data_IF_099527718519
#
_entry.id   IF_099527718519
#
_cell.length_a   1.000
_cell.length_b   1.000
_cell.length_c   1.000
_cell.angle_alpha   90.00
_cell.angle_beta   90.00
_cell.angle_gamma   90.00
#
_symmetry.space_group_name_H-M   'P 1'
#
loop_
_entity.id
_entity.type
_entity.pdbx_description
1 polymer ?
#
# COMPACT_ATOMS: atom_id res chain seq x y z
N UNK A 1 -0.60 24.68 20.99
CA UNK A 1 -0.24 25.43 20.56
C UNK A 1 0.52 26.34 20.16
N UNK A 2 1.35 26.25 19.82
CA UNK A 2 2.92 26.87 19.27
C UNK A 2 2.53 27.21 18.16
N UNK A 3 1.80 28.42 17.60
CA UNK A 3 1.95 29.10 16.47
C UNK A 3 3.32 29.40 15.94
N UNK A 4 3.47 28.88 14.72
CA UNK A 4 5.04 28.23 13.84
C UNK A 4 4.74 29.97 13.38
N UNK A 5 5.59 30.80 13.71
CA UNK A 5 5.71 32.18 12.87
C UNK A 5 6.06 31.84 11.46
N UNK A 6 4.99 31.95 10.52
CA UNK A 6 5.40 31.78 9.04
C UNK A 6 5.22 33.48 9.18
N UNK A 7 7.03 34.00 8.90
CA UNK A 7 7.15 35.12 8.15
C UNK A 7 6.48 35.41 6.93
N UNK A 8 5.56 35.87 6.67
CA UNK A 8 4.42 36.23 5.78
C UNK A 8 5.23 37.04 4.79
N UNK A 9 6.05 36.71 3.58
CA UNK A 9 6.41 37.13 2.61
C UNK A 9 5.18 37.82 1.91
N UNK A 10 5.46 39.20 1.92
CA UNK A 10 4.66 40.20 1.69
C UNK A 10 4.57 39.79 -0.31
N UNK A 11 3.69 40.23 -0.68
CA UNK A 11 2.98 40.47 -2.37
C UNK A 11 4.03 41.68 -2.64
N UNK A 12 5.58 40.65 -2.97
CA UNK A 12 6.49 41.06 -3.95
C UNK A 12 6.12 40.67 -5.40
N UNK A 13 6.68 41.58 -5.55
CA UNK A 13 6.17 41.39 -7.35
C UNK A 13 7.35 39.81 -7.89
N UNK A 14 7.67 39.50 -7.40
CA UNK A 14 8.81 38.27 -7.20
C UNK A 14 7.77 37.21 -7.20
N UNK A 15 6.82 36.73 -6.55
CA UNK A 15 6.26 35.77 -6.35
C UNK A 15 4.88 35.65 -6.82
N UNK A 16 4.61 34.33 -7.57
CA UNK A 16 3.51 33.98 -8.04
C UNK A 16 2.20 33.01 -6.91
N UNK A 17 1.16 33.26 -7.44
CA UNK A 17 0.02 31.90 -6.80
C UNK A 17 0.11 30.60 -7.04
N UNK A 18 0.29 29.62 -6.15
CA UNK A 18 0.34 28.47 -7.44
C UNK A 18 -0.84 27.42 -6.32
N UNK A 19 -1.70 27.52 -6.95
CA UNK A 19 -2.87 26.32 -6.43
C UNK A 19 -2.92 25.15 -6.84
N UNK A 20 -2.46 24.14 -5.69
CA UNK A 20 -2.58 22.55 -5.77
C UNK A 20 -3.70 22.18 -5.11
N UNK A 21 -4.21 21.37 -6.14
CA UNK A 21 -5.75 20.43 -6.25
C UNK A 21 -5.26 19.06 -6.25
N UNK A 22 -4.64 18.12 -4.99
CA UNK A 22 -3.81 17.01 -4.80
C UNK A 22 -5.41 15.52 -4.83
N UNK A 23 -5.18 14.81 -5.43
CA UNK A 23 -6.39 13.55 -5.58
C UNK A 23 -5.50 12.29 -6.07
N UNK A 24 -5.80 11.10 -5.26
CA UNK A 24 -5.74 10.00 -6.06
C UNK A 24 -6.22 9.98 -7.17
N UNK A 25 -5.17 9.90 -7.96
CA UNK A 25 -4.94 9.35 -9.77
C UNK A 25 -6.45 8.38 -10.21
N UNK A 26 -6.61 7.34 -9.45
CA UNK A 26 -7.11 6.70 -9.44
C UNK A 26 -9.17 6.30 -9.03
N UNK A 27 -9.03 7.23 -8.42
CA UNK A 27 -10.77 7.35 -8.45
C UNK A 27 -11.58 8.43 -8.88
N UNK A 28 -11.46 7.63 -9.92
CA UNK A 28 -12.92 7.95 -11.11
C UNK A 28 -14.13 8.24 -10.40
N UNK A 29 -14.27 9.36 -9.99
CA UNK A 29 -15.74 9.85 -9.51
C UNK A 29 -16.83 8.17 -9.47
N UNK A 30 -17.52 8.16 -8.07
CA UNK A 30 -18.50 7.95 -7.43
C UNK A 30 -18.41 6.88 -6.36
N UNK A 31 -16.93 6.35 -6.36
CA UNK A 31 -16.74 5.19 -4.76
C UNK A 31 -15.38 5.33 -4.65
N UNK A 32 -14.72 5.97 -3.65
CA UNK A 32 -13.67 5.99 -3.18
C UNK A 32 -13.67 5.08 -1.60
N UNK A 33 -13.08 3.84 -1.48
CA UNK A 33 -12.46 3.31 -0.08
C UNK A 33 -12.52 4.53 0.77
N UNK A 34 -13.46 4.84 1.71
CA UNK A 34 -12.45 5.63 2.39
C UNK A 34 -11.03 5.84 3.11
N UNK A 35 -10.41 4.34 3.35
CA UNK A 35 -8.83 4.39 3.36
C UNK A 35 -8.22 4.94 2.33
N UNK A 36 -8.81 5.42 0.64
CA UNK A 36 -7.85 6.17 -0.20
C UNK A 36 -8.17 7.65 -0.47
N UNK A 37 -9.07 8.26 0.78
CA UNK A 37 -9.33 9.41 0.54
C UNK A 37 -8.32 10.54 0.89
N UNK A 38 -8.28 11.94 0.49
CA UNK A 38 -7.59 12.48 0.99
C UNK A 38 -7.21 13.03 2.16
N UNK A 39 -6.87 12.99 3.29
CA UNK A 39 -7.42 13.46 4.73
C UNK A 39 -6.57 14.72 4.90
N UNK A 40 -5.03 14.26 5.01
CA UNK A 40 -4.48 15.26 5.45
C UNK A 40 -3.22 15.54 4.40
N UNK A 41 -2.66 16.63 3.94
CA UNK A 41 -1.54 16.45 2.78
C UNK A 41 -0.95 17.32 3.34
N UNK A 42 0.90 17.00 3.34
CA UNK A 42 2.09 17.66 3.73
C UNK A 42 2.69 17.91 2.52
N UNK A 43 2.84 19.57 1.80
CA UNK A 43 3.58 19.92 1.25
C UNK A 43 4.94 20.60 1.52
N UNK A 44 5.89 20.02 0.70
CA UNK A 44 7.30 20.21 1.07
C UNK A 44 7.85 20.70 -0.70
N UNK A 45 8.06 21.75 -0.29
CA UNK A 45 8.78 22.81 -1.71
C UNK A 45 10.45 23.07 -1.51
N UNK A 46 11.62 22.33 -1.98
CA UNK A 46 12.79 22.63 -2.19
C UNK A 46 13.24 23.22 -3.19
N UNK A 47 14.75 23.92 -3.50
CA UNK A 47 15.18 24.23 -4.62
C UNK A 47 15.81 23.19 -5.22
N UNK A 48 15.34 23.16 -6.85
CA UNK A 48 16.49 21.58 -7.44
C UNK A 48 17.56 22.48 -7.86
N UNK A 49 18.11 23.69 -7.52
CA UNK A 49 19.48 23.83 -7.68
C UNK A 49 20.36 23.65 -6.46
N UNK A 50 20.02 23.90 -5.22
CA UNK A 50 20.29 23.93 -3.71
C UNK A 50 20.31 22.69 -2.77
N UNK A 51 18.83 21.81 -3.43
CA UNK A 51 18.36 20.63 -2.89
C UNK A 51 17.77 21.22 -0.85
N UNK A 52 17.97 22.77 -0.68
CA UNK A 52 17.05 22.91 0.06
C UNK A 52 15.95 23.23 0.33
N UNK A 53 14.90 22.72 1.47
CA UNK A 53 13.49 23.36 1.57
C UNK A 53 13.03 24.37 1.82
N UNK A 54 12.23 25.28 1.06
CA UNK A 54 12.03 26.57 0.98
C UNK A 54 10.78 26.48 1.53
N UNK A 55 10.10 25.48 1.83
CA UNK A 55 8.54 25.72 2.14
C UNK A 55 7.94 24.19 2.58
N UNK A 56 7.41 24.21 3.91
CA UNK A 56 6.58 23.13 4.27
C UNK A 56 5.61 23.45 4.95
N UNK A 57 4.04 22.72 4.67
CA UNK A 57 2.97 23.37 5.19
C UNK A 57 1.85 21.82 5.16
N UNK A 58 1.82 21.77 6.91
CA UNK A 58 0.78 20.27 6.87
C UNK A 58 -1.05 21.18 6.68
N UNK A 59 -1.55 20.53 5.93
CA UNK A 59 -2.93 20.90 5.66
C UNK A 59 -4.30 19.60 5.66
N UNK A 60 -5.37 20.63 6.20
CA UNK A 60 -6.41 19.29 6.40
C UNK A 60 -7.11 19.34 4.59
N UNK A 61 -7.42 17.98 4.00
CA UNK A 61 -7.68 17.97 2.85
C UNK A 61 -6.78 17.55 1.43
N UNK A 62 -7.20 17.72 0.53
CA UNK A 62 -6.20 17.89 -0.77
C UNK A 62 -5.66 19.46 -1.70
N UNK A 63 -5.86 20.61 -0.86
CA UNK A 63 -5.92 21.74 -1.59
C UNK A 63 -5.31 22.53 -0.96
N UNK A 64 -4.08 23.03 -1.41
CA UNK A 64 -2.40 23.71 -0.69
C UNK A 64 -2.97 24.99 -2.19
N UNK A 65 -2.10 26.13 -1.13
CA UNK A 65 -2.45 27.49 -1.82
C UNK A 65 -0.64 28.22 -1.47
N UNK A 66 0.29 28.16 -2.43
CA UNK A 66 1.47 28.54 -2.26
C UNK A 66 1.72 29.88 -2.76
N UNK A 67 2.61 30.60 -2.59
CA UNK A 67 3.51 31.83 -3.05
C UNK A 67 4.79 31.00 -3.05
N UNK A 68 5.01 31.15 -4.42
CA UNK A 68 6.30 30.43 -4.87
C UNK A 68 7.00 31.27 -5.57
N UNK A 69 8.86 31.57 -5.58
CA UNK A 69 9.48 32.22 -6.19
C UNK A 69 9.01 32.47 -7.58
N UNK A 70 9.28 33.37 -8.47
CA UNK A 70 8.58 33.44 -9.37
C UNK A 70 10.10 32.58 -10.56
N UNK A 71 9.57 31.98 -11.60
CA UNK A 71 10.65 31.34 -12.35
C UNK A 71 11.68 30.62 -11.96
N UNK A 72 12.23 30.40 -10.46
CA UNK A 72 12.68 29.66 -9.98
C UNK A 72 12.64 28.18 -10.06
N UNK A 73 13.26 27.16 -10.11
CA UNK A 73 13.51 25.83 -10.38
C UNK A 73 12.80 25.15 -9.00
N UNK A 74 11.97 24.38 -9.00
CA UNK A 74 11.37 24.14 -7.77
C UNK A 74 11.07 22.36 -7.87
N UNK A 75 11.42 21.72 -6.95
CA UNK A 75 10.26 20.59 -6.57
C UNK A 75 9.39 20.75 -5.62
N UNK A 76 8.33 20.11 -5.99
CA UNK A 76 7.57 20.24 -5.19
C UNK A 76 6.98 18.62 -4.70
N UNK A 77 7.10 18.29 -3.40
CA UNK A 77 6.48 16.90 -3.17
C UNK A 77 5.28 16.71 -2.01
N UNK A 78 4.57 15.90 -2.38
CA UNK A 78 2.66 15.90 -2.16
C UNK A 78 2.87 14.87 -0.76
N UNK A 79 3.08 14.68 0.33
CA UNK A 79 2.50 13.55 0.82
C UNK A 79 1.25 13.78 2.00
N UNK A 80 0.38 12.42 1.37
CA UNK A 80 -1.32 12.44 1.37
C UNK A 80 -1.21 11.52 2.93
N UNK A 81 -1.87 11.58 3.94
CA UNK A 81 -2.29 10.79 4.80
C UNK A 81 -0.67 10.06 5.65
N UNK A 82 0.27 10.84 5.83
CA UNK A 82 0.96 10.66 6.89
C UNK A 82 0.17 10.81 8.28
N UNK A 83 1.13 11.09 9.27
CA UNK A 83 1.13 11.10 10.61
C UNK A 83 1.89 12.51 10.99
N UNK A 84 0.86 13.39 11.56
CA UNK A 84 1.62 14.71 11.70
C UNK A 84 2.65 14.86 12.25
N UNK A 85 3.46 15.47 11.87
CA UNK A 85 4.42 16.15 12.24
C UNK A 85 6.48 15.03 11.29
N UNK A 86 5.78 13.94 10.36
CA UNK A 86 6.31 13.40 9.90
C UNK A 86 7.99 13.61 9.35
N UNK A 87 7.53 15.29 9.12
CA UNK A 87 8.77 16.12 8.64
C UNK A 87 9.19 17.38 9.13
N UNK A 88 8.77 17.21 10.60
CA UNK A 88 9.46 18.00 11.47
C UNK A 88 10.99 18.49 11.37
N UNK A 89 11.88 17.74 10.99
CA UNK A 89 13.74 17.28 11.08
C UNK A 89 13.78 17.65 9.41
N UNK A 90 13.11 17.39 8.89
CA UNK A 90 13.31 17.84 7.22
C UNK A 90 13.56 19.05 6.95
N UNK A 91 14.99 19.36 6.37
CA UNK A 91 15.61 20.63 5.57
C UNK A 91 16.04 20.35 4.25
N UNK A 92 16.84 19.56 3.87
CA UNK A 92 16.78 19.47 2.59
C UNK A 92 16.11 18.14 2.06
N UNK A 93 16.15 17.60 0.53
CA UNK A 93 15.75 16.39 -0.24
C UNK A 93 16.45 15.42 0.35
N UNK A 94 18.00 15.17 0.89
CA UNK A 94 18.49 14.21 1.32
C UNK A 94 17.49 13.38 2.99
N UNK A 95 17.19 14.81 3.66
CA UNK A 95 16.51 14.46 4.96
C UNK A 95 14.86 13.78 4.59
N UNK A 96 14.21 14.13 3.36
CA UNK A 96 13.47 13.80 2.76
C UNK A 96 13.73 12.04 2.20
N UNK A 97 14.70 12.06 1.58
CA UNK A 97 14.83 10.60 1.16
C UNK A 97 15.18 9.74 2.19
N UNK A 98 15.81 10.02 3.54
CA UNK A 98 15.91 9.37 4.73
C UNK A 98 14.63 9.45 5.73
N UNK A 99 13.67 9.52 5.15
CA UNK A 99 12.37 9.74 5.81
C UNK A 99 11.45 8.82 5.07
N UNK A 100 11.08 7.92 6.03
CA UNK A 100 10.16 6.61 5.81
C UNK A 100 8.37 6.58 6.50
N UNK A 101 8.09 5.95 5.54
CA UNK A 101 6.22 5.42 6.62
C UNK A 101 6.45 4.28 6.98
N UNK A 102 5.70 4.06 7.59
CA UNK A 102 5.73 2.64 8.61
C UNK A 102 4.77 1.91 8.04
N UNK A 103 4.02 1.00 7.59
CA UNK A 103 2.82 -0.26 7.46
C UNK A 103 1.82 0.67 7.75
N UNK A 104 1.94 0.61 9.18
CA UNK A 104 0.86 0.89 10.11
C UNK A 104 0.28 2.03 10.02
N UNK A 105 1.05 2.82 9.41
CA UNK A 105 0.48 4.48 9.06
C UNK A 105 -0.99 3.87 7.95
N UNK A 106 -0.30 3.42 7.42
CA UNK A 106 -1.82 2.90 6.42
C UNK A 106 -2.81 1.97 7.21
N UNK A 107 -3.51 2.18 8.16
CA UNK A 107 -4.27 1.47 9.09
C UNK A 107 -5.34 1.64 8.59
N UNK A 108 -5.42 3.13 8.59
CA UNK A 108 -6.99 3.88 8.62
C UNK A 108 -7.02 4.51 7.40
N UNK A 109 -6.12 5.36 6.82
CA UNK A 109 -6.06 5.67 5.55
C UNK A 109 -4.21 5.91 4.53
N UNK A 110 -4.84 5.27 3.46
CA UNK A 110 -3.45 4.95 2.73
C UNK A 110 -2.70 6.02 2.38
N UNK A 111 -1.16 5.88 2.97
CA UNK A 111 0.01 6.63 2.53
C UNK A 111 -0.16 7.44 1.36
N UNK A 112 0.10 7.95 0.51
CA UNK A 112 0.20 8.19 -0.95
C UNK A 112 1.12 9.38 -1.03
N UNK A 113 1.80 9.17 -2.30
CA UNK A 113 2.29 10.48 -2.50
C UNK A 113 3.00 11.10 -3.59
N UNK A 114 2.56 11.81 -3.99
CA UNK A 114 2.73 12.92 -5.59
C UNK A 114 4.11 13.96 -6.07
N UNK A 115 4.54 13.94 -7.19
CA UNK A 115 5.70 15.20 -6.98
C UNK A 115 5.25 15.33 -8.38
N UNK A 116 5.83 17.45 -8.40
CA UNK A 116 5.71 17.89 -9.51
C UNK A 116 7.13 18.77 -9.64
N UNK A 117 7.72 18.55 -10.46
CA UNK A 117 9.15 19.75 -10.57
C UNK A 117 9.23 20.64 -11.79
N UNK A 118 9.13 21.65 -11.75
CA UNK A 118 8.65 22.88 -12.30
C UNK A 118 8.84 24.34 -12.15
N UNK A 119 9.07 25.14 -12.63
CA UNK A 119 9.33 26.26 -12.64
C UNK A 119 7.90 27.50 -12.89
N UNK A 120 7.18 28.21 -12.02
CA UNK A 120 5.91 28.96 -12.18
C UNK A 120 6.39 30.27 -12.56
N UNK A 121 5.91 30.86 -13.59
CA UNK A 121 6.07 32.15 -14.67
C UNK A 121 5.06 33.32 -13.87
N UNK A 122 3.77 32.66 -13.64
CA UNK A 122 2.57 33.50 -13.48
C UNK A 122 1.62 32.84 -12.21
N UNK A 123 0.82 33.12 -11.96
CA UNK A 123 -0.23 32.32 -11.34
C UNK A 123 -0.73 31.00 -12.00
N UNK A 124 -0.68 30.29 -11.50
CA UNK A 124 -1.38 28.63 -11.58
C UNK A 124 -1.88 27.85 -10.79
N UNK A 125 -2.84 27.07 -11.74
CA UNK A 125 -3.77 25.69 -10.84
C UNK A 125 -3.00 24.53 -11.03
N UNK A 126 -2.68 23.60 -10.37
CA UNK A 126 -1.75 22.39 -11.04
C UNK A 126 -3.00 21.22 -9.79
N UNK A 127 -3.42 20.03 -11.18
CA UNK A 127 -4.13 18.97 -10.65
C UNK A 127 -2.73 17.89 -10.03
N UNK A 128 -2.92 17.55 -9.02
CA UNK A 128 -1.42 16.87 -8.58
C UNK A 128 -1.88 15.21 -8.43
N UNK A 129 -1.50 14.40 -8.98
CA UNK A 129 -1.89 12.59 -9.11
C UNK A 129 -0.86 12.43 -7.72
N UNK A 130 -1.57 11.62 -7.09
CA UNK A 130 -1.16 10.76 -6.32
C UNK A 130 -1.15 9.20 -5.99
N UNK A 131 -0.32 8.76 -5.76
CA UNK A 131 -0.12 7.00 -5.53
C UNK A 131 0.21 6.50 -4.23
N UNK A 132 -0.23 5.50 -3.68
CA UNK A 132 -0.56 4.32 -3.08
C UNK A 132 0.76 4.18 -2.66
N UNK A 133 1.84 4.03 -1.58
CA UNK A 133 3.12 3.68 -1.20
C UNK A 133 3.10 1.93 -0.59
N UNK A 134 1.84 1.52 -0.60
CA UNK A 134 1.53 0.19 -0.42
C UNK A 134 0.90 -0.74 -1.53
N UNK A 135 1.30 -2.04 -2.06
CA UNK A 135 0.65 -2.98 -2.71
C UNK A 135 -0.53 -3.90 -1.86
N UNK A 136 -1.53 -4.32 -2.71
CA UNK A 136 -2.48 -4.63 -2.47
C UNK A 136 -2.50 -6.34 -2.89
N UNK A 137 -3.10 -7.12 -1.88
CA UNK A 137 -2.86 -8.64 -2.11
C UNK A 137 -4.28 -9.06 -2.07
N UNK A 138 -5.17 -9.61 -2.75
CA UNK A 138 -6.75 -10.07 -3.13
C UNK A 138 -6.61 -11.39 -3.14
N UNK A 139 -6.86 -12.05 -2.52
CA UNK A 139 -7.24 -13.48 -2.74
C UNK A 139 -8.61 -13.83 -2.69
N UNK A 140 -9.55 -14.03 -3.82
CA UNK A 140 -10.72 -14.23 -3.93
C UNK A 140 -11.68 -15.34 -3.01
N UNK A 141 -10.83 -16.64 -3.29
CA UNK A 141 -11.38 -18.01 -2.95
C UNK A 141 -10.26 -18.91 -2.78
N UNK A 142 -10.91 -20.29 -2.07
CA UNK A 142 -9.58 -21.16 -1.94
C UNK A 142 -10.74 -22.06 -2.36
N UNK A 143 -10.06 -22.94 -3.09
CA UNK A 143 -11.04 -24.22 -3.16
C UNK A 143 -9.71 -25.82 -2.53
N UNK A 144 -10.38 -26.55 -2.20
CA UNK A 144 -9.67 -28.04 -1.76
C UNK A 144 -9.86 -29.05 -3.13
N UNK A 145 -9.73 -29.46 -3.40
CA UNK A 145 -9.14 -30.66 -4.33
C UNK A 145 -8.70 -32.12 -4.08
N UNK A 146 -8.81 -32.53 -3.04
CA UNK A 146 -8.06 -33.79 -2.59
C UNK A 146 -8.32 -34.70 -3.42
N UNK A 147 -7.35 -35.42 -3.99
CA UNK A 147 -7.51 -36.37 -5.22
C UNK A 147 -7.49 -37.87 -3.85
N UNK A 148 -7.01 -37.79 -2.72
CA UNK A 148 -7.65 -38.94 -1.34
C UNK A 148 -8.81 -38.83 -0.77
N UNK A 149 -9.70 -39.45 -0.81
CA UNK A 149 -11.10 -39.58 -0.39
C UNK A 149 -10.93 -39.39 1.54
N UNK A 150 -9.78 -39.74 1.91
CA UNK A 150 -9.71 -39.80 3.31
C UNK A 150 -9.56 -38.58 3.61
N UNK A 151 -9.03 -37.96 3.01
CA UNK A 151 -8.08 -36.62 2.92
C UNK A 151 -9.51 -36.01 3.04
N UNK A 152 -10.04 -36.19 1.83
CA UNK A 152 -11.46 -34.95 1.55
C UNK A 152 -12.48 -35.08 3.14
N UNK A 153 -12.82 -36.21 3.33
CA UNK A 153 -13.44 -37.14 4.55
C UNK A 153 -12.66 -36.55 6.26
N UNK A 154 -11.56 -36.03 6.22
CA UNK A 154 -10.73 -35.38 7.23
C UNK A 154 -11.38 -34.73 8.35
N UNK A 155 -12.02 -34.01 7.75
CA UNK A 155 -12.27 -32.13 8.15
C UNK A 155 -11.34 -31.45 7.55
N UNK A 156 -11.70 -30.13 6.99
CA UNK A 156 -10.31 -29.58 6.34
C UNK A 156 -10.69 -27.95 7.08
N UNK A 157 -10.30 -27.61 7.82
CA UNK A 157 -10.44 -26.61 8.25
C UNK A 157 -9.78 -25.14 8.29
N UNK A 158 -9.47 -24.14 7.45
CA UNK A 158 -9.22 -22.85 7.26
C UNK A 158 -8.68 -22.29 8.30
N UNK A 159 -7.70 -21.94 9.13
CA UNK A 159 -7.21 -21.23 10.07
C UNK A 159 -7.05 -19.61 9.71
N UNK A 160 -6.38 -19.78 8.50
CA UNK A 160 -6.25 -18.49 7.97
C UNK A 160 -4.91 -17.77 6.84
N UNK A 161 -4.47 -17.19 6.38
CA UNK A 161 -3.43 -16.53 6.01
C UNK A 161 -2.92 -15.15 6.02
N UNK A 162 -1.62 -15.24 6.07
CA UNK A 162 -0.83 -14.10 6.04
C UNK A 162 -0.25 -14.35 5.20
N UNK A 163 1.19 -12.80 5.45
CA UNK A 163 1.84 -12.60 4.30
C UNK A 163 3.19 -12.52 5.08
N UNK A 164 4.62 -13.39 4.89
CA UNK A 164 5.80 -13.35 5.25
C UNK A 164 7.09 -12.26 4.37
N UNK A 165 8.06 -11.84 4.92
CA UNK A 165 8.84 -11.18 4.45
C UNK A 165 8.29 -9.54 3.40
N UNK A 166 7.31 -8.80 4.16
CA UNK A 166 6.80 -7.68 3.74
C UNK A 166 7.57 -7.06 4.72
N UNK A 167 8.19 -5.50 4.09
CA UNK A 167 8.80 -4.46 4.63
C UNK A 167 7.85 -4.00 5.70
N UNK A 168 8.96 -3.55 7.51
CA UNK A 168 8.27 -2.86 7.93
C UNK A 168 7.79 -1.19 7.45
N UNK A 169 9.05 -1.00 6.52
CA UNK A 169 9.10 0.86 6.17
C UNK A 169 8.88 0.72 4.80
N UNK A 170 9.00 1.75 4.32
CA UNK A 170 8.87 2.32 2.86
C UNK A 170 9.57 3.85 2.89
N UNK A 171 10.69 4.26 2.34
CA UNK A 171 10.97 6.22 2.12
C UNK A 171 9.63 6.60 1.61
N UNK A 172 9.52 7.68 1.77
CA UNK A 172 8.57 8.19 1.04
C UNK A 172 8.52 8.59 -0.14
N UNK A 173 9.78 8.44 -1.46
CA UNK A 173 10.21 8.76 -2.43
C UNK A 173 9.98 7.27 -3.42
N UNK A 174 9.88 6.28 -2.16
CA UNK A 174 9.88 4.61 -3.14
C UNK A 174 11.18 3.63 -2.72
N UNK A 175 11.89 3.91 -1.78
CA UNK A 175 12.80 2.91 -1.52
C UNK A 175 12.05 2.50 -0.44
N UNK A 176 12.96 1.02 -0.43
CA UNK A 176 12.79 0.10 0.68
C UNK A 176 13.80 -0.10 1.89
N UNK A 177 13.22 0.82 3.40
CA UNK A 177 14.11 0.94 4.40
C UNK A 177 14.72 -0.21 5.42
N UNK A 178 13.45 -0.78 5.27
CA UNK A 178 13.62 -1.96 6.50
C UNK A 178 12.69 -3.25 5.85
N UNK A 179 13.22 -4.80 6.10
CA UNK A 179 12.90 -5.83 5.94
C UNK A 179 12.13 -6.62 7.50
N UNK A 180 12.28 -5.84 8.56
CA UNK A 180 11.94 -6.57 9.87
C UNK A 180 10.17 -6.25 9.83
N UNK A 181 9.83 -7.41 10.04
CA UNK A 181 8.12 -7.79 10.31
C UNK A 181 7.60 -8.18 12.10
N UNK A 182 8.54 -7.94 12.40
CA UNK A 182 8.09 -8.26 14.25
C UNK A 182 7.42 -7.19 14.53
N UNK A 183 6.54 -7.30 15.24
CA UNK A 183 5.69 -6.16 15.93
C UNK A 183 4.94 -5.41 15.31
N UNK A 184 4.83 -5.65 14.02
CA UNK A 184 3.83 -5.14 12.63
C UNK A 184 2.66 -5.54 12.72
N UNK A 185 2.02 -4.42 12.32
CA UNK A 185 0.48 -4.15 12.46
C UNK A 185 -0.08 -5.90 11.53
N UNK A 186 -0.28 -6.68 12.10
CA UNK A 186 -0.74 -8.10 11.39
C UNK A 186 -2.07 -7.43 10.87
N UNK A 187 -3.30 -7.03 11.29
CA UNK A 187 -4.09 -6.03 10.54
C UNK A 187 -3.92 -5.81 9.16
N UNK A 188 -3.05 -5.60 8.61
CA UNK A 188 -2.62 -5.10 7.51
C UNK A 188 -2.61 -6.22 6.56
N UNK A 189 -2.13 -7.56 7.21
CA UNK A 189 -1.52 -8.40 6.17
C UNK A 189 -2.02 -9.87 6.72
N UNK A 190 -2.97 -10.12 7.78
CA UNK A 190 -3.06 -11.13 7.88
C UNK A 190 -4.68 -11.26 8.33
N UNK A 191 -5.43 -12.70 8.20
CA UNK A 191 -6.45 -13.06 7.97
C UNK A 191 -6.45 -14.08 9.06
N UNK A 192 -7.37 -14.17 10.07
CA UNK A 192 -7.81 -15.16 10.85
C UNK A 192 -9.50 -16.00 10.19
N UNK A 193 -9.00 -17.68 10.04
CA UNK A 193 -10.70 -17.43 9.92
C UNK A 193 -10.68 -19.15 11.13
N UNK A 194 -11.48 -19.68 11.23
CA UNK A 194 -12.09 -20.78 11.68
C UNK A 194 -12.84 -21.48 10.60
N UNK A 195 -12.79 -21.73 9.81
CA UNK A 195 -14.10 -22.20 8.68
C UNK A 195 -13.35 -23.42 8.23
N UNK A 196 -14.52 -24.92 8.51
CA UNK A 196 -14.98 -25.81 8.07
C UNK A 196 -14.85 -25.37 6.66
N UNK A 197 -14.21 -26.25 5.77
CA UNK A 197 -14.50 -26.18 4.63
C UNK A 197 -14.36 -27.88 3.69
N UNK A 198 -15.56 -28.10 2.99
CA UNK A 198 -15.81 -29.58 2.71
C UNK A 198 -14.76 -29.50 1.18
N UNK A 199 -14.42 -30.01 0.88
CA UNK A 199 -13.66 -30.95 -0.25
C UNK A 199 -14.36 -30.53 -1.61
N UNK A 200 -13.81 -29.65 -2.55
CA UNK A 200 -14.56 -29.08 -3.75
C UNK A 200 -15.81 -28.24 -3.85
N UNK A 201 -15.44 -28.18 -2.80
CA UNK A 201 -16.60 -26.56 -2.20
C UNK A 201 -15.48 -25.82 -2.06
N UNK A 202 -16.07 -24.18 -2.77
CA UNK A 202 -14.89 -22.94 -2.79
C UNK A 202 -15.48 -21.83 -1.95
N UNK A 203 -14.54 -21.81 -1.24
CA UNK A 203 -14.47 -20.96 0.22
C UNK A 203 -13.95 -19.68 -0.45
N UNK A 204 -15.01 -18.70 -0.22
CA UNK A 204 -14.99 -17.09 -0.86
C UNK A 204 -14.44 -16.48 0.29
N UNK A 205 -13.44 -16.01 -0.18
CA UNK A 205 -12.38 -15.03 1.09
C UNK A 205 -12.71 -13.65 1.03
N UNK A 206 -12.46 -13.20 -0.24
CA UNK A 206 -12.90 -11.32 -0.70
C UNK A 206 -11.65 -11.00 0.21
N UNK A 207 -10.32 -11.28 0.29
CA UNK A 207 -9.78 -11.22 1.88
C UNK A 207 -8.61 -10.43 0.65
N UNK A 208 -8.56 -8.92 1.41
CA UNK A 208 -7.30 -7.91 1.10
C UNK A 208 -6.14 -7.46 1.74
N UNK A 209 -4.78 -7.52 1.62
CA UNK A 209 -3.63 -7.29 2.39
C UNK A 209 -3.03 -6.16 1.82
N UNK A 210 -2.72 -5.48 3.06
CA UNK A 210 -1.82 -4.52 2.54
C UNK A 210 -0.26 -4.71 2.91
N UNK A 211 0.48 -4.64 2.11
CA UNK A 211 2.20 -4.55 2.17
C UNK A 211 2.58 -3.36 1.39
N UNK A 212 3.96 -3.64 2.08
CA UNK A 212 4.81 -2.79 1.45
C UNK A 212 6.05 -4.14 0.92
N UNK A 213 6.40 -3.95 -0.54
CA UNK A 213 7.12 -4.35 -0.53
C UNK A 213 8.74 -5.12 -0.06
N UNK A 214 8.48 -6.53 -0.18
CA UNK A 214 10.11 -7.34 0.47
C UNK A 214 11.29 -6.68 0.52
N UNK A 215 11.60 -7.24 0.89
CA UNK A 215 13.66 -6.52 0.80
C UNK A 215 14.10 -7.24 -0.40
N UNK A 216 14.81 -6.89 -1.09
CA UNK A 216 15.30 -7.55 -2.38
C UNK A 216 15.92 -8.72 -2.73
N UNK A 217 16.51 -9.73 -1.18
CA UNK A 217 16.90 -10.66 -1.11
C UNK A 217 15.55 -11.70 -0.27
N UNK A 218 14.66 -11.27 -0.39
CA UNK A 218 13.21 -12.20 0.14
C UNK A 218 12.45 -11.52 -0.56
N UNK A 219 11.51 -12.53 -1.24
CA UNK A 219 9.99 -12.49 -1.64
C UNK A 219 9.50 -12.57 -0.87
N UNK A 220 8.21 -11.67 -1.05
CA UNK A 220 7.12 -11.46 -0.15
C UNK A 220 6.14 -13.02 -0.09
N UNK A 221 6.02 -13.67 0.44
CA UNK A 221 5.29 -14.81 0.91
C UNK A 221 3.79 -15.26 1.05
N UNK A 222 2.76 -15.12 0.48
CA UNK A 222 1.42 -15.45 0.90
C UNK A 222 1.47 -16.86 1.76
N UNK A 223 1.40 -16.94 2.82
CA UNK A 223 1.29 -18.01 3.48
C UNK A 223 -0.86 -18.39 3.66
N UNK A 224 -0.73 -19.80 3.54
CA UNK A 224 -2.38 -20.19 3.87
C UNK A 224 -1.42 -21.60 5.00
N UNK A 225 -3.01 -21.53 6.29
CA UNK A 225 -3.27 -21.98 7.52
C UNK A 225 -4.15 -22.91 7.44
N UNK A 226 -4.10 -24.43 7.09
CA UNK A 226 -5.11 -25.12 7.62
C UNK A 226 -4.90 -26.25 8.57
N UNK A 227 -5.86 -26.59 9.38
CA UNK A 227 -5.95 -27.80 9.89
C UNK A 227 -6.64 -28.87 9.06
N UNK A 228 -5.92 -30.02 8.65
CA UNK A 228 -6.21 -31.31 7.78
C UNK A 228 -5.68 -32.72 8.64
N UNK A 229 -7.07 -33.29 8.83
CA UNK A 229 -6.73 -34.34 9.88
C UNK A 229 -6.19 -34.56 11.15
N UNK A 230 -6.51 -33.36 11.64
CA UNK A 230 -6.00 -32.78 12.77
C UNK A 230 -4.61 -32.17 13.21
N UNK A 231 -4.38 -32.38 11.73
CA UNK A 231 -2.79 -31.43 11.55
C UNK A 231 -2.15 -30.06 11.00
N UNK A 232 -1.91 -29.46 11.51
CA UNK A 232 -1.42 -28.09 11.09
C UNK A 232 -0.61 -28.03 9.47
N UNK A 233 -0.98 -27.58 8.60
CA UNK A 233 -0.16 -27.53 7.22
C UNK A 233 -0.38 -25.51 6.79
N UNK A 234 0.83 -25.70 6.10
CA UNK A 234 0.98 -24.59 5.56
C UNK A 234 1.27 -25.01 3.62
N UNK A 235 0.99 -23.88 3.28
CA UNK A 235 0.97 -23.42 1.98
C UNK A 235 1.44 -22.01 1.60
N UNK A 236 2.90 -21.70 1.23
CA UNK A 236 3.55 -21.06 1.20
C UNK A 236 3.71 -20.82 -0.62
N UNK A 237 3.12 -19.28 -0.83
CA UNK A 237 3.42 -18.91 -2.07
C UNK A 237 4.47 -17.74 -2.31
N UNK A 238 5.17 -18.10 -3.24
CA UNK A 238 5.86 -16.66 -3.41
C UNK A 238 4.88 -15.55 -4.15
N UNK A 239 5.12 -14.49 -4.38
CA UNK A 239 4.59 -13.69 -4.93
C UNK A 239 5.52 -12.98 -5.80
N UNK A 240 5.43 -12.66 -6.92
CA UNK A 240 5.65 -11.83 -7.77
C UNK A 240 6.67 -10.34 -7.30
N UNK A 241 7.62 -9.51 -7.46
CA UNK A 241 7.86 -8.87 -7.08
C UNK A 241 6.86 -7.26 -7.25
N UNK A 242 6.85 -7.53 -5.58
CA UNK A 242 5.32 -5.92 -5.37
C UNK A 242 5.71 -4.62 -5.32
N UNK A 243 5.08 -4.08 -6.71
CA UNK A 243 5.35 -2.43 -7.22
C UNK A 243 4.29 -1.63 -6.37
N UNK A 244 4.87 -0.76 -5.19
CA UNK A 244 3.44 0.16 -5.14
C UNK A 244 2.57 0.47 -5.78
N UNK A 245 1.01 0.52 -4.97
CA UNK A 245 0.19 1.00 -6.09
C UNK A 245 -0.43 -0.27 -7.09
N UNK A 246 -0.16 -1.09 -6.93
CA UNK A 246 -0.58 -2.64 -7.94
C UNK A 246 -1.04 -3.09 -7.15
N UNK A 247 -2.00 -4.11 -7.45
CA UNK A 247 -2.92 -4.81 -6.79
C UNK A 247 -2.61 -6.65 -7.47
N UNK A 248 -2.06 -7.59 -6.83
CA UNK A 248 -2.13 -8.71 -6.89
C UNK A 248 -3.03 -9.78 -6.97
N UNK A 249 -4.09 -9.96 -7.53
CA UNK A 249 -5.18 -10.72 -7.58
C UNK A 249 -4.81 -12.21 -7.64
N UNK A 250 -5.46 -13.01 -6.83
CA UNK A 250 -5.27 -14.42 -6.60
C UNK A 250 -6.73 -14.66 -6.90
N UNK A 251 -7.10 -15.14 -8.19
CA UNK A 251 -8.69 -15.66 -7.84
C UNK A 251 -8.81 -16.71 -7.59
N UNK A 252 -8.08 -17.87 -7.50
CA UNK A 252 -8.71 -19.04 -6.91
C UNK A 252 -7.15 -19.89 -6.28
N UNK A 253 -7.31 -20.19 -5.62
CA UNK A 253 -6.00 -21.31 -5.02
C UNK A 253 -6.53 -22.91 -4.94
N UNK A 254 -6.11 -23.66 -5.71
CA UNK A 254 -6.72 -25.00 -5.62
C UNK A 254 -5.45 -25.73 -4.48
N UNK A 255 -6.03 -26.12 -3.47
CA UNK A 255 -5.14 -27.19 -3.01
C UNK A 255 -5.55 -28.99 -3.42
N UNK A 256 -4.48 -29.45 -3.49
CA UNK A 256 -4.30 -30.84 -4.43
C UNK A 256 -4.14 -31.74 -3.44
N UNK A 257 -3.03 -31.55 -2.35
CA UNK A 257 -2.89 -32.36 -1.22
C UNK A 257 -1.93 -31.19 -0.09
N UNK A 258 -1.03 -32.38 0.59
CA UNK A 258 -0.92 -32.02 1.89
C UNK A 258 -0.16 -30.57 2.20
N UNK A 259 0.46 -29.79 2.90
CA UNK A 259 0.83 -28.60 2.62
C UNK A 259 2.42 -29.17 3.32
N UNK A 260 3.33 -28.22 3.68
CA UNK A 260 4.50 -28.30 4.78
C UNK A 260 4.20 -28.38 6.24
N UNK A 261 5.02 -28.64 7.12
CA UNK A 261 4.84 -28.67 8.67
C UNK A 261 5.25 -27.34 8.53
N UNK A 262 6.18 -26.27 8.58
CA UNK A 262 6.33 -25.11 8.60
C UNK A 262 5.69 -24.16 7.66
N UNK A 263 5.51 -22.76 8.29
CA UNK A 263 5.30 -21.81 6.98
C UNK A 263 7.19 -21.50 6.21
N UNK A 264 6.59 -20.88 4.92
CA UNK A 264 7.90 -20.26 4.51
C UNK A 264 8.70 -21.22 3.61
N UNK A 265 8.26 -23.06 4.04
CA UNK A 265 8.81 -23.72 3.17
C UNK A 265 8.31 -23.87 1.58
N UNK A 266 8.99 -23.87 0.54
CA UNK A 266 8.52 -24.25 -0.69
C UNK A 266 7.62 -25.67 -0.90
N UNK A 267 6.56 -25.61 -1.35
CA UNK A 267 5.47 -26.80 -0.91
C UNK A 267 5.75 -27.50 -2.78
N UNK A 268 5.57 -28.80 -2.34
CA UNK A 268 5.73 -29.36 -4.32
C UNK A 268 4.19 -28.96 -4.81
N UNK A 269 4.96 -27.99 -6.31
CA UNK A 269 4.36 -28.06 -7.41
C UNK A 269 2.79 -28.60 -7.67
N UNK A 270 2.54 -30.28 -7.17
CA UNK A 270 1.62 -30.80 -7.16
C UNK A 270 0.34 -30.31 -6.30
N UNK A 271 0.84 -30.32 -5.26
CA UNK A 271 0.07 -30.11 -3.84
C UNK A 271 -0.63 -29.00 -4.12
N UNK A 272 -0.63 -28.07 -4.24
CA UNK A 272 -1.32 -26.59 -5.03
C UNK A 272 -1.17 -25.93 -6.41
N UNK A 273 -2.12 -25.53 -6.81
CA UNK A 273 -2.16 -24.85 -7.93
C UNK A 273 -2.75 -23.13 -7.86
N UNK A 274 -2.50 -22.03 -8.44
CA UNK A 274 -3.15 -20.68 -8.33
C UNK A 274 -2.41 -19.62 -9.74
N UNK A 275 -2.75 -18.87 -9.77
CA UNK A 275 -2.63 -17.60 -10.97
C UNK A 275 -2.85 -16.80 -10.10
N UNK A 276 -1.68 -15.40 -10.54
CA UNK A 276 -1.67 -14.27 -9.90
C UNK A 276 -1.70 -13.55 -10.80
N UNK A 277 -2.83 -12.48 -11.18
CA UNK A 277 -2.66 -11.15 -11.96
C UNK A 277 -2.07 -9.87 -11.66
N UNK A 278 -1.68 -9.25 -11.82
CA UNK A 278 -1.01 -7.70 -11.61
C UNK A 278 -1.29 -7.05 -12.32
N UNK A 279 -2.40 -6.15 -11.53
CA UNK A 279 -2.85 -4.65 -12.38
C UNK A 279 -2.53 -3.49 -11.40
N UNK A 280 -2.30 -2.17 -12.24
CA UNK A 280 -2.61 -1.08 -11.09
C UNK A 280 -3.60 -1.08 -10.88
N UNK A 281 -3.36 -0.81 -9.20
CA UNK A 281 -4.44 -0.59 -8.44
C UNK A 281 -5.62 0.39 -8.72
N UNK A 282 -6.78 0.09 -9.32
CA UNK A 282 -8.01 0.57 -9.62
C UNK A 282 -8.94 0.31 -8.98
N UNK A 283 -10.11 0.99 -8.78
CA UNK A 283 -11.23 1.12 -7.65
C UNK A 283 -12.37 0.80 -8.52
N UNK A 284 -12.19 0.51 -10.30
CA UNK A 284 -12.83 0.36 -11.07
C UNK A 284 -13.60 -0.94 -11.23
N UNK A 285 -13.07 -1.97 -10.93
CA UNK A 285 -13.04 -3.53 -10.97
C UNK A 285 -13.80 -4.27 -10.03
N UNK A 286 -13.99 -3.45 -8.70
CA UNK A 286 -15.28 -4.16 -7.52
C UNK A 286 -16.51 -4.06 -7.54
N UNK A 287 -16.83 -2.95 -8.62
CA UNK A 287 -17.74 -2.73 -9.02
C UNK A 287 -18.98 -3.72 -9.25
N UNK A 288 -18.27 -5.15 -10.23
CA UNK A 288 -19.15 -5.73 -10.97
C UNK A 288 -19.89 -6.95 -10.34
N UNK A 289 -18.99 -7.61 -8.81
CA UNK A 289 -19.20 -8.71 -8.30
C UNK A 289 -20.44 -7.79 -6.73
N UNK A 290 -20.55 -6.72 -6.52
CA UNK A 290 -21.63 -6.09 -5.46
C UNK A 290 -22.94 -6.20 -6.42
N UNK A 291 -23.34 -6.39 -7.69
CA UNK A 291 -24.53 -5.99 -7.97
C UNK A 291 -25.35 -7.76 -8.23
N UNK A 292 -24.52 -8.33 -7.68
CA UNK A 292 -25.09 -9.69 -8.02
C UNK A 292 -25.30 -10.68 -6.48
N UNK A 293 -24.92 -9.78 -5.22
CA UNK A 293 -25.55 -10.35 -4.19
C UNK A 293 -26.74 -9.86 -3.58
#
# INVERSE_FOLDING_TARGET
>A
MLSSCIRGLGVDSENVRVVFDVRNAEVKSGYSDDKDAVGSLAVLVFSSESDELLYKEEISGGHAELYLQKDAPLECHFMVNVPAGSFDEVRDIDDLRESSSLLSDNRHRHVMTGHVSRSFSSDARINVEVFRLCSRIHVARLVPLFANETLAASGIIFNGMYLMNVSESIGYLGDIVSSDTEGLARDMYEYRYDSLVADRTPLRTDAYMYCYSGDSDKSVMLVLEFTIAGRTNYYSIELPALLPNYEYRIHEIRLHGFGTDKPGEMIDRNALSFTVTVNPWTDSEDREHRQLS
#
